data_IF_223957570459
#
_entry.id   IF_223957570459
#
_cell.length_a   1.000
_cell.length_b   1.000
_cell.length_c   1.000
_cell.angle_alpha   90.00
_cell.angle_beta   90.00
_cell.angle_gamma   90.00
#
_symmetry.space_group_name_H-M   'P 1'
#
loop_
_entity.id
_entity.type
_entity.pdbx_description
1 polymer ?
#
# COMPACT_ATOMS: atom_id res chain seq x y z
N UNK A 1 -2.66 -19.63 -5.09
CA UNK A 1 -2.50 -20.86 -4.00
C UNK A 1 -0.97 -21.48 -5.00
N UNK A 2 -1.24 -22.18 -5.92
CA UNK A 2 -0.17 -22.90 -6.97
C UNK A 2 0.84 -22.55 -7.06
N UNK A 3 1.00 -21.17 -7.62
CA UNK A 3 1.88 -19.51 -7.92
C UNK A 3 2.79 -19.69 -6.78
N UNK A 4 2.30 -19.60 -5.23
CA UNK A 4 2.89 -18.95 -4.32
C UNK A 4 3.92 -20.31 -4.04
N UNK A 5 3.12 -21.96 -3.76
CA UNK A 5 4.11 -22.91 -3.76
C UNK A 5 5.06 -23.19 -4.36
N UNK A 6 4.96 -22.63 -6.10
CA UNK A 6 5.84 -22.35 -7.03
C UNK A 6 7.34 -21.97 -6.49
N UNK A 7 6.51 -20.64 -6.08
CA UNK A 7 7.88 -19.22 -5.83
C UNK A 7 8.40 -20.13 -4.62
N UNK A 8 7.53 -20.77 -3.31
CA UNK A 8 8.49 -21.14 -2.30
C UNK A 8 9.45 -22.75 -2.54
N UNK A 9 8.79 -23.64 -3.55
CA UNK A 9 9.78 -24.74 -3.82
C UNK A 9 10.92 -23.98 -4.50
N UNK A 10 10.95 -23.38 -5.25
CA UNK A 10 12.01 -22.11 -5.83
C UNK A 10 13.08 -21.73 -5.24
N UNK A 11 12.78 -21.48 -4.01
CA UNK A 11 13.16 -20.91 -2.63
C UNK A 11 12.77 -19.33 -2.68
N UNK A 12 12.35 -19.17 -3.46
CA UNK A 12 12.37 -17.36 -3.47
C UNK A 12 11.43 -16.84 -2.39
N UNK A 13 10.70 -17.40 -1.93
CA UNK A 13 9.49 -16.85 -0.68
C UNK A 13 9.89 -17.52 0.48
N UNK A 14 9.65 -17.68 1.59
CA UNK A 14 8.91 -18.18 2.89
C UNK A 14 7.70 -19.18 2.90
N UNK A 15 7.41 -20.50 3.45
CA UNK A 15 6.39 -21.19 3.69
C UNK A 15 4.98 -20.10 3.91
N UNK A 16 4.72 -20.37 2.20
CA UNK A 16 2.83 -19.70 1.91
C UNK A 16 1.87 -20.45 2.67
N UNK A 17 2.02 -20.90 3.75
CA UNK A 17 0.51 -21.62 4.22
C UNK A 17 0.69 -21.28 5.89
N UNK A 18 0.82 -20.20 6.10
CA UNK A 18 1.26 -19.70 7.24
C UNK A 18 -0.02 -18.42 7.90
N UNK A 19 -0.07 -18.59 9.00
CA UNK A 19 -1.27 -16.90 9.40
C UNK A 19 -0.02 -16.30 10.21
N UNK A 20 1.70 -16.73 10.81
CA UNK A 20 2.19 -16.04 11.45
C UNK A 20 2.33 -14.12 10.30
N UNK A 21 2.84 -13.34 11.50
CA UNK A 21 3.16 -12.15 10.87
C UNK A 21 4.24 -11.74 11.49
N UNK A 22 4.69 -12.19 12.05
CA UNK A 22 6.56 -11.72 13.15
C UNK A 22 7.90 -12.23 11.72
N UNK A 23 8.50 -11.70 11.54
CA UNK A 23 9.73 -11.81 11.08
C UNK A 23 10.78 -12.19 11.80
N UNK A 24 11.82 -12.73 11.16
CA UNK A 24 13.33 -13.13 11.77
C UNK A 24 13.98 -12.09 11.76
N UNK A 25 14.84 -11.56 12.83
CA UNK A 25 15.87 -10.86 13.40
C UNK A 25 16.48 -10.42 12.03
N UNK A 26 17.49 -11.70 11.40
CA UNK A 26 17.88 -11.53 9.95
C UNK A 26 16.94 -10.99 8.60
N UNK A 27 16.05 -11.23 8.67
CA UNK A 27 14.74 -10.77 7.63
C UNK A 27 14.74 -9.09 8.40
N UNK A 28 14.29 -8.43 9.09
CA UNK A 28 14.04 -7.17 9.60
C UNK A 28 15.39 -6.95 9.26
N UNK A 29 16.51 -6.79 9.89
CA UNK A 29 17.94 -6.36 9.26
C UNK A 29 17.99 -6.22 7.41
N UNK A 30 18.03 -7.33 7.07
CA UNK A 30 17.86 -7.09 5.52
C UNK A 30 16.72 -6.24 4.80
N UNK A 31 15.86 -6.47 5.24
CA UNK A 31 14.61 -4.95 4.51
C UNK A 31 15.04 -3.76 5.26
N UNK A 32 15.55 -3.28 6.78
CA UNK A 32 16.45 -2.65 7.33
C UNK A 32 17.59 -1.60 5.76
N UNK A 33 18.53 -2.51 5.64
CA UNK A 33 19.06 -2.48 4.69
C UNK A 33 18.80 -2.48 3.24
N UNK A 34 17.79 -3.12 2.66
CA UNK A 34 17.00 -3.15 1.66
C UNK A 34 16.65 -1.08 1.42
N UNK A 35 16.02 -1.54 2.39
CA UNK A 35 14.94 0.84 2.55
C UNK A 35 16.22 1.47 2.21
N UNK A 36 17.34 1.45 3.13
CA UNK A 36 18.78 2.17 3.41
C UNK A 36 19.12 2.38 1.85
N UNK A 37 19.32 1.66 1.23
CA UNK A 37 19.55 1.20 -0.01
C UNK A 37 19.29 1.63 -1.18
N UNK A 38 17.63 1.28 -1.30
CA UNK A 38 16.90 1.74 -2.53
C UNK A 38 15.96 3.46 -2.14
N UNK A 39 15.78 3.48 -0.95
CA UNK A 39 14.83 4.67 -0.94
C UNK A 39 15.68 6.08 -0.05
N UNK A 40 16.63 4.90 0.98
CA UNK A 40 17.29 6.70 1.67
C UNK A 40 17.00 6.33 2.66
N UNK A 41 18.09 7.35 3.90
CA UNK A 41 17.39 7.63 5.26
C UNK A 41 15.79 7.95 5.55
N UNK A 42 15.95 8.82 5.12
CA UNK A 42 14.08 9.45 5.41
C UNK A 42 12.99 8.06 5.70
N UNK A 43 13.41 6.91 4.99
CA UNK A 43 12.23 6.00 4.83
C UNK A 43 12.55 4.78 5.96
N UNK A 44 13.52 5.39 6.51
CA UNK A 44 14.08 4.08 7.70
C UNK A 44 13.88 4.38 9.02
N UNK A 45 12.92 4.24 9.54
CA UNK A 45 12.78 4.10 11.30
C UNK A 45 13.70 3.78 11.90
N UNK A 46 13.85 4.51 12.84
CA UNK A 46 15.04 4.80 13.79
C UNK A 46 14.43 3.58 14.69
N UNK A 47 13.95 2.77 15.14
CA UNK A 47 13.55 1.40 15.33
C UNK A 47 13.00 0.48 14.24
N UNK A 48 13.17 -1.10 14.70
CA UNK A 48 12.56 -2.01 14.12
C UNK A 48 11.53 -1.95 14.34
N UNK A 49 10.70 -2.18 13.58
CA UNK A 49 8.59 -2.31 13.58
C UNK A 49 8.86 -4.32 14.06
N UNK A 50 8.46 -4.32 15.08
CA UNK A 50 8.23 -5.97 15.67
C UNK A 50 6.64 -6.37 15.29
N UNK A 51 6.20 -7.23 14.62
CA UNK A 51 4.85 -7.60 14.94
C UNK A 51 4.69 -8.96 15.58
N UNK A 52 4.30 -9.20 16.23
CA UNK A 52 3.59 -10.55 17.42
C UNK A 52 2.23 -10.70 16.40
N UNK A 53 1.89 -12.26 16.42
CA UNK A 53 0.96 -13.22 15.88
C UNK A 53 0.13 -13.10 17.51
N UNK A 54 -0.98 -12.56 17.01
CA UNK A 54 -2.10 -12.97 17.76
C UNK A 54 -3.05 -13.92 18.33
N UNK A 55 -2.95 -15.15 17.34
CA UNK A 55 -3.34 -16.50 17.40
C UNK A 55 -2.53 -17.39 19.15
N UNK A 56 -3.50 -17.58 19.43
CA UNK A 56 -3.38 -18.80 20.95
C UNK A 56 -2.89 -19.95 20.19
N UNK A 57 -2.29 -20.60 18.99
CA UNK A 57 -2.37 -21.65 18.34
C UNK A 57 -1.53 -21.55 17.07
N UNK A 58 -0.52 -20.24 17.15
CA UNK A 58 -0.06 -19.89 15.88
C UNK A 58 1.74 -20.77 16.71
N UNK A 59 1.95 -21.65 15.45
CA UNK A 59 3.04 -22.75 16.21
C UNK A 59 4.28 -21.45 15.69
N UNK A 60 5.06 -21.21 17.01
CA UNK A 60 5.94 -20.52 17.18
C UNK A 60 6.84 -20.42 15.85
N UNK A 61 7.17 -21.56 15.86
CA UNK A 61 8.63 -21.35 14.35
C UNK A 61 7.95 -20.82 12.88
N UNK A 62 6.62 -20.81 13.23
CA UNK A 62 6.32 -20.01 11.46
C UNK A 62 6.91 -18.67 11.93
N UNK A 63 6.89 -18.21 10.27
CA UNK A 63 7.44 -16.65 10.40
C UNK A 63 6.32 -16.43 8.84
N UNK A 64 6.03 -14.89 8.98
CA UNK A 64 5.32 -14.28 7.74
C UNK A 64 5.97 -14.59 6.30
N UNK A 65 5.16 -14.54 5.53
CA UNK A 65 5.43 -15.11 3.91
C UNK A 65 6.31 -13.52 3.61
N UNK A 66 7.62 -13.74 3.25
CA UNK A 66 8.45 -12.69 2.84
C UNK A 66 9.19 -12.95 1.39
N UNK A 67 10.34 -12.43 1.02
CA UNK A 67 11.23 -12.89 -0.10
C UNK A 67 12.17 -13.86 0.90
N UNK A 68 12.43 -14.98 0.58
CA UNK A 68 13.84 -15.32 1.02
C UNK A 68 14.86 -14.46 1.36
N UNK A 69 15.24 -13.67 0.31
CA UNK A 69 16.12 -12.62 -0.04
C UNK A 69 16.21 -11.52 -0.74
N UNK A 70 15.41 -10.34 0.29
CA UNK A 70 15.47 -8.86 -0.34
C UNK A 70 16.10 -8.10 -0.58
N UNK A 71 16.95 -8.46 -1.14
CA UNK A 71 18.02 -7.91 -2.11
C UNK A 71 17.77 -8.16 -3.50
N UNK A 72 16.82 -9.49 -3.91
CA UNK A 72 16.55 -9.73 -5.35
C UNK A 72 15.06 -8.93 -5.55
N UNK A 73 15.29 -7.54 -5.65
CA UNK A 73 14.10 -6.72 -6.16
C UNK A 73 13.27 -7.26 -7.26
N UNK A 74 12.10 -6.92 -7.57
CA UNK A 74 10.92 -7.43 -8.41
C UNK A 74 11.78 -7.21 -9.86
N UNK A 75 12.75 -6.00 -10.11
CA UNK A 75 12.90 -5.60 -11.22
C UNK A 75 14.12 -6.79 -11.94
N UNK A 76 15.15 -7.40 -10.64
CA UNK A 76 15.93 -8.18 -10.89
C UNK A 76 15.27 -9.60 -11.24
N UNK A 77 13.84 -9.67 -10.75
CA UNK A 77 13.61 -11.03 -11.41
C UNK A 77 11.99 -11.48 -12.35
N UNK A 78 12.25 -10.00 -12.36
CA UNK A 78 11.47 -10.17 -13.82
C UNK A 78 11.74 -10.69 -15.08
N UNK A 79 13.59 -10.65 -15.51
CA UNK A 79 13.84 -11.78 -16.15
C UNK A 79 14.00 -12.94 -15.94
N UNK A 80 13.13 -13.46 -14.69
CA UNK A 80 12.95 -14.70 -14.03
C UNK A 80 11.81 -15.58 -13.83
N UNK A 81 11.17 -14.39 -13.62
CA UNK A 81 9.73 -15.61 -13.29
C UNK A 81 8.94 -15.02 -14.62
N UNK A 82 8.35 -16.30 -14.51
CA UNK A 82 6.71 -15.95 -15.55
C UNK A 82 5.44 -14.94 -14.91
N UNK A 83 4.84 -13.87 -15.89
CA UNK A 83 4.01 -12.96 -15.44
C UNK A 83 3.10 -12.96 -14.36
N UNK A 84 2.69 -14.33 -13.69
CA UNK A 84 1.94 -13.77 -12.92
C UNK A 84 2.76 -14.68 -11.44
N UNK A 85 4.12 -15.44 -11.40
CA UNK A 85 4.99 -15.20 -10.19
C UNK A 85 5.54 -14.16 -9.74
N UNK A 86 5.78 -13.17 -11.18
CA UNK A 86 6.55 -11.28 -11.12
C UNK A 86 5.30 -10.93 -10.14
N UNK A 87 3.91 -11.10 -10.52
CA UNK A 87 3.18 -10.48 -10.18
C UNK A 87 3.41 -10.51 -8.36
N UNK A 88 2.99 -12.05 -8.02
CA UNK A 88 2.85 -12.30 -6.69
C UNK A 88 3.79 -12.34 -5.52
N UNK A 89 5.19 -12.10 -6.59
CA UNK A 89 6.57 -12.23 -6.10
C UNK A 89 6.61 -10.51 -6.10
N UNK A 90 6.38 -9.67 -6.95
CA UNK A 90 6.40 -8.15 -6.58
C UNK A 90 5.72 -7.80 -4.67
N UNK A 91 4.21 -8.07 -5.07
CA UNK A 91 3.78 -7.92 -4.30
C UNK A 91 3.76 -8.11 -2.64
N UNK A 92 4.67 -9.23 -2.60
CA UNK A 92 5.04 -10.07 -1.30
C UNK A 92 6.49 -9.10 -1.18
N UNK A 93 7.28 -8.73 -1.85
CA UNK A 93 8.07 -7.78 -1.88
C UNK A 93 8.38 -6.43 -1.36
N UNK A 94 6.93 -6.28 -2.18
CA UNK A 94 6.66 -3.95 -1.50
C UNK A 94 6.04 -4.61 -0.15
N UNK A 95 5.02 -5.54 -0.30
CA UNK A 95 4.15 -6.06 1.38
C UNK A 95 5.64 -6.08 2.78
N UNK A 96 6.34 -6.91 2.36
CA UNK A 96 7.59 -7.40 3.15
C UNK A 96 8.29 -5.95 3.66
N UNK A 97 9.04 -5.17 2.37
CA UNK A 97 9.83 -3.64 2.43
C UNK A 97 8.72 -2.75 3.14
N UNK A 98 7.78 -2.31 2.95
CA UNK A 98 6.67 -1.30 3.11
C UNK A 98 6.70 -1.73 4.60
N UNK A 99 6.68 -2.87 5.17
CA UNK A 99 5.96 -3.12 6.64
C UNK A 99 7.19 -2.21 7.41
N UNK A 100 8.30 -2.20 6.99
CA UNK A 100 9.96 -1.45 7.59
C UNK A 100 10.21 -0.37 7.56
N UNK A 101 9.48 0.58 6.49
CA UNK A 101 9.50 1.66 6.22
C UNK A 101 8.82 2.80 7.41
N UNK A 102 8.96 4.23 7.34
CA UNK A 102 8.27 5.05 7.71
C UNK A 102 7.00 5.06 7.33
N UNK A 103 5.99 5.93 8.52
CA UNK A 103 4.54 5.84 7.83
C UNK A 103 4.25 6.90 7.44
N UNK A 104 3.54 6.99 6.00
CA UNK A 104 3.41 8.22 5.50
C UNK A 104 2.65 9.62 6.54
N UNK A 105 3.06 10.66 5.99
CA UNK A 105 1.82 11.77 6.81
C UNK A 105 1.65 12.28 6.03
N UNK A 106 -0.12 12.36 6.55
CA UNK A 106 -0.96 12.87 5.55
C UNK A 106 -1.89 14.37 5.90
N UNK A 107 -2.23 15.43 5.46
CA UNK A 107 -2.68 16.76 5.95
C UNK A 107 -3.95 16.58 5.27
N UNK A 108 -4.79 16.73 6.34
CA UNK A 108 -5.86 16.56 5.86
C UNK A 108 -6.49 18.17 5.66
N UNK A 109 -7.30 18.14 3.84
CA UNK A 109 -7.26 19.15 3.66
C UNK A 109 -8.68 19.85 3.47
N UNK A 110 -9.64 20.42 3.33
CA UNK A 110 -10.90 21.24 2.81
C UNK A 110 -10.27 22.08 1.89
N UNK A 111 -10.56 22.40 0.64
CA UNK A 111 -10.86 23.27 -0.39
C UNK A 111 -11.84 23.58 -0.72
N UNK A 112 -12.01 25.05 -0.81
CA UNK A 112 -13.21 25.91 -0.93
C UNK A 112 -12.97 26.57 -2.04
N UNK A 113 -13.78 26.55 -3.16
CA UNK A 113 -13.63 26.96 -4.71
C UNK A 113 -14.81 27.63 -5.09
N UNK A 114 -14.60 28.76 -5.40
CA UNK A 114 -15.53 30.06 -5.69
C UNK A 114 -15.55 30.91 -7.00
N UNK A 115 -16.63 30.45 -7.49
CA UNK A 115 -17.18 31.08 -8.72
C UNK A 115 -16.94 32.62 -8.59
N UNK A 116 -15.95 33.25 -9.79
CA UNK A 116 -15.71 34.56 -9.98
C UNK A 116 -17.53 35.28 -9.09
N UNK A 117 -18.22 35.31 -10.27
CA UNK A 117 -19.56 35.52 -9.29
C UNK A 117 -19.92 35.52 -7.72
N UNK A 118 -19.24 34.49 -7.17
CA UNK A 118 -19.59 34.30 -5.79
C UNK A 118 -20.83 33.47 -5.79
N UNK A 119 -21.54 33.14 -7.02
CA UNK A 119 -22.76 32.30 -6.81
C UNK A 119 -22.56 30.92 -6.55
N UNK A 120 -21.56 30.40 -7.14
CA UNK A 120 -21.61 29.01 -7.01
C UNK A 120 -19.79 28.94 -5.80
N UNK A 121 -20.21 27.94 -4.65
CA UNK A 121 -18.88 27.24 -3.78
C UNK A 121 -19.26 26.09 -4.22
N UNK A 122 -18.08 25.33 -4.53
CA UNK A 122 -17.99 24.03 -4.08
C UNK A 122 -16.47 23.79 -3.36
N UNK A 123 -17.06 22.21 -2.65
CA UNK A 123 -16.29 22.23 -1.49
C UNK A 123 -15.74 20.54 -1.80
N UNK A 124 -14.43 20.82 -1.55
CA UNK A 124 -13.46 19.13 -1.81
C UNK A 124 -12.99 19.00 -0.19
N UNK A 125 -13.35 17.51 0.24
CA UNK A 125 -12.56 16.85 1.27
C UNK A 125 -11.54 16.26 0.50
N UNK A 126 -10.28 16.25 1.24
CA UNK A 126 -9.28 15.03 1.09
C UNK A 126 -8.14 15.18 1.83
N UNK A 127 -6.97 14.43 1.30
CA UNK A 127 -5.75 14.57 1.74
C UNK A 127 -4.79 14.90 0.67
N UNK A 128 -3.67 15.56 1.33
CA UNK A 128 -2.39 16.28 0.69
C UNK A 128 -0.88 15.04 1.20
N UNK A 129 -0.49 14.56 0.83
CA UNK A 129 0.88 13.91 1.26
C UNK A 129 1.76 15.13 1.16
N UNK A 130 2.31 14.82 2.38
CA UNK A 130 3.46 15.49 3.33
C UNK A 130 4.46 15.10 2.94
N UNK A 131 4.69 13.17 3.21
CA UNK A 131 5.52 12.35 2.99
C UNK A 131 4.66 11.35 2.76
N UNK A 132 5.57 10.59 1.94
CA UNK A 132 5.15 9.53 1.02
C UNK A 132 5.39 8.14 1.98
N UNK A 133 6.29 8.15 2.44
CA UNK A 133 6.82 7.09 3.46
C UNK A 133 6.40 5.27 3.02
N UNK A 134 5.81 4.38 3.55
CA UNK A 134 5.54 3.39 2.73
C UNK A 134 4.71 3.53 1.85
N UNK A 135 3.64 4.42 1.64
CA UNK A 135 2.88 4.39 0.03
C UNK A 135 3.95 4.39 -0.91
N UNK A 136 5.13 4.99 -1.11
CA UNK A 136 5.71 5.22 -1.99
C UNK A 136 5.93 4.03 -2.65
N UNK A 137 6.34 2.48 -1.89
CA UNK A 137 6.09 1.16 -2.74
C UNK A 137 4.72 0.36 -2.46
N UNK A 138 4.47 0.77 -1.69
CA UNK A 138 3.07 -0.10 -1.28
C UNK A 138 1.63 0.39 -1.13
N UNK A 139 1.07 0.65 -2.34
CA UNK A 139 -0.81 1.34 -2.12
C UNK A 139 -1.42 -0.10 -2.33
N UNK A 140 -2.30 -0.04 -1.02
CA UNK A 140 -3.42 -1.18 -1.35
C UNK A 140 -4.75 -0.73 -2.51
N UNK A 141 -4.93 -1.64 -3.24
CA UNK A 141 -5.80 -1.57 -4.34
C UNK A 141 -7.14 -1.52 -3.91
N UNK A 142 -8.24 -0.35 -3.75
CA UNK A 142 -9.19 -0.57 -3.34
C UNK A 142 -10.21 -1.52 -4.64
N UNK A 143 -10.40 -2.79 -3.63
CA UNK A 143 -11.49 -3.86 -4.16
C UNK A 143 -13.10 -3.38 -4.71
N UNK A 144 -13.18 -2.20 -4.01
CA UNK A 144 -14.71 -1.37 -4.08
C UNK A 144 -14.65 -0.04 -4.15
N UNK A 145 -15.50 1.03 -4.92
CA UNK A 145 -15.24 2.16 -5.63
C UNK A 145 -15.98 2.86 -4.07
N UNK A 146 -16.01 2.62 -2.95
CA UNK A 146 -16.29 3.15 -1.54
C UNK A 146 -15.66 4.91 -1.85
N UNK A 147 -16.28 5.45 -2.78
CA UNK A 147 -16.06 7.05 -2.75
C UNK A 147 -16.11 7.18 -1.18
N UNK A 148 -15.07 7.08 -0.13
CA UNK A 148 -14.81 7.75 1.04
C UNK A 148 -14.22 9.12 0.64
N UNK A 149 -14.68 9.97 0.15
CA UNK A 149 -14.42 11.29 0.10
C UNK A 149 -13.46 11.87 1.01
N UNK A 150 -13.41 11.73 2.18
CA UNK A 150 -12.49 11.82 3.31
C UNK A 150 -10.98 11.47 2.71
N UNK A 151 -10.67 10.48 1.93
CA UNK A 151 -9.55 9.78 1.72
C UNK A 151 -9.12 10.10 0.31
N UNK A 152 -9.76 10.97 -0.22
CA UNK A 152 -9.28 11.53 -2.09
C UNK A 152 -7.88 12.04 -1.51
N UNK A 153 -6.93 11.99 -2.08
CA UNK A 153 -5.73 12.56 -2.91
C UNK A 153 -5.71 13.66 -3.38
N UNK A 154 -5.81 15.17 -2.67
CA UNK A 154 -6.26 16.26 -3.63
C UNK A 154 -4.90 16.98 -3.91
N UNK A 155 -5.00 17.60 -4.85
CA UNK A 155 -3.59 18.45 -5.19
C UNK A 155 -3.08 19.71 -3.83
N UNK A 156 -1.63 19.82 -3.72
CA UNK A 156 -1.63 20.72 -3.19
C UNK A 156 -1.86 22.50 -3.66
N UNK A 157 -2.50 23.02 -3.27
CA UNK A 157 -3.23 24.83 -3.92
C UNK A 157 -2.84 25.68 -2.29
N UNK A 158 -2.51 26.94 -3.13
CA UNK A 158 -2.54 27.90 -2.43
C UNK A 158 -3.90 28.67 -2.17
N UNK A 159 -4.13 29.15 -0.62
CA UNK A 159 -5.04 30.60 -1.07
C UNK A 159 -5.06 31.31 -2.31
N UNK A 160 -6.35 31.71 -3.06
CA UNK A 160 -6.52 32.60 -3.50
C UNK A 160 -5.59 32.07 -5.50
N UNK A 161 -5.18 30.82 -5.37
CA UNK A 161 -4.81 30.34 -6.48
C UNK A 161 -6.13 29.84 -7.41
N UNK A 162 -6.05 30.40 -8.91
CA UNK A 162 -7.28 30.11 -9.80
C UNK A 162 -7.09 28.96 -10.34
N UNK A 163 -8.25 28.51 -10.19
CA UNK A 163 -8.44 27.15 -11.04
C UNK A 163 -9.38 26.99 -11.89
N UNK A 164 -8.75 26.23 -13.29
CA UNK A 164 -9.14 26.49 -14.13
C UNK A 164 -10.38 25.35 -14.22
N UNK A 165 -11.74 25.76 -15.02
CA UNK A 165 -12.74 24.64 -15.04
C UNK A 165 -12.52 23.61 -16.46
N UNK A 166 -12.42 22.30 -15.68
CA UNK A 166 -12.45 21.32 -16.40
C UNK A 166 -13.73 20.78 -17.42
N UNK A 167 -14.20 20.04 -18.25
CA UNK A 167 -15.14 19.53 -18.65
C UNK A 167 -16.33 18.91 -17.60
N UNK A 168 -17.10 19.48 -18.07
CA UNK A 168 -18.57 19.30 -16.62
C UNK A 168 -19.40 17.81 -17.82
N UNK A 169 -19.59 16.90 -16.89
CA UNK A 169 -20.24 15.68 -17.38
C UNK A 169 -20.99 15.35 -16.31
N UNK A 170 -22.34 14.95 -17.56
CA UNK A 170 -23.44 14.81 -16.37
C UNK A 170 -23.68 13.22 -16.60
N UNK A 171 -23.38 12.54 -15.32
CA UNK A 171 -23.64 11.33 -14.76
C UNK A 171 -24.86 11.08 -14.07
N UNK A 172 -25.75 9.75 -14.14
CA UNK A 172 -26.72 9.17 -13.07
C UNK A 172 -26.14 8.18 -12.39
N UNK A 173 -26.15 8.53 -11.51
CA UNK A 173 -26.51 6.95 -10.46
C UNK A 173 -27.68 6.17 -9.93
N UNK A 174 -27.29 5.27 -10.07
CA UNK A 174 -28.45 4.20 -9.01
C UNK A 174 -28.16 3.69 -8.28
N UNK A 175 -28.74 3.81 -6.74
CA UNK A 175 -28.56 2.92 -6.15
C UNK A 175 -29.10 1.27 -5.97
N UNK A 176 -27.85 0.78 -5.58
CA UNK A 176 -28.19 -0.85 -5.46
C UNK A 176 -28.09 -1.10 -4.03
N UNK A 177 -29.32 -2.09 -3.98
CA UNK A 177 -29.19 -3.18 -2.74
C UNK A 177 -28.32 -3.75 -2.16
N UNK A 178 -27.91 -3.67 -0.59
CA UNK A 178 -26.55 -4.38 -0.52
C UNK A 178 -26.95 -5.73 -0.67
N UNK A 179 -25.45 -6.23 -1.40
CA UNK A 179 -25.15 -7.77 -1.88
C UNK A 179 -25.99 -8.57 -0.91
N UNK A 180 -26.51 -9.69 -1.39
CA UNK A 180 -27.16 -11.13 -0.60
C UNK A 180 -26.02 -11.35 0.15
N UNK A 181 -26.66 -12.13 1.89
CA UNK A 181 -25.37 -13.00 2.29
C UNK A 181 -25.03 -14.04 1.34
N UNK A 182 -23.36 -14.30 1.42
CA UNK A 182 -23.00 -15.61 1.12
C UNK A 182 -22.55 -16.94 2.05
N UNK A 183 -22.96 -17.83 2.13
CA UNK A 183 -22.21 -19.06 2.46
C UNK A 183 -21.28 -18.89 3.21
N UNK A 184 -21.85 -18.98 4.56
CA UNK A 184 -19.87 -18.86 5.03
C UNK A 184 -19.02 -20.65 5.26
#
# INVERSE_FOLDING_TARGET
MQIAQKLYEEGLITYMRTDAVNLSADAIKSCREAILKYFGEAYLPKEAKEYKTKSKNAQEAHEAIRPSDVMNTPKKMEVKLASDEHKLYELIWKRTVACQMNPAILDKVVIDSKSEDMQILLRANGQVIEFDGFLKLYQESKDDSDDDDENRILPNVEQGEKVDKGEITTEQHFTVPPPRFTEA
#
